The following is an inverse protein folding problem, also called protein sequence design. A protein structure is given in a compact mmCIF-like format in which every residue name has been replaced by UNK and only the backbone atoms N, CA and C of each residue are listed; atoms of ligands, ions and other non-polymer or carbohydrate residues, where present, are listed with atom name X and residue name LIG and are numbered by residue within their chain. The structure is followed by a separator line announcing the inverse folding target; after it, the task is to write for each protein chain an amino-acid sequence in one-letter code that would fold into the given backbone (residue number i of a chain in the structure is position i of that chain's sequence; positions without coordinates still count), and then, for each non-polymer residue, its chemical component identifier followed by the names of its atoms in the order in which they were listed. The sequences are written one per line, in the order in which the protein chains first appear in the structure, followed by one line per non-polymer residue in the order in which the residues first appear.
data_IF_832270828457
#
_entry.id   IF_832270828457
#
_cell.length_a   1.000
_cell.length_b   1.000
_cell.length_c   1.000
_cell.angle_alpha   90.00
_cell.angle_beta   90.00
_cell.angle_gamma   90.00
#
_symmetry.space_group_name_H-M   'P 1'
#
loop_
_entity.id
_entity.type
_entity.pdbx_description
1 polymer ?
#
# COMPACT_ATOMS: atom_id res chain seq x y z
N UNK A 1 38.46 -0.49 -16.89
CA UNK A 1 37.69 0.61 -17.38
C UNK A 1 36.06 0.12 -17.46
N UNK A 2 36.17 -1.55 -18.16
CA UNK A 2 34.51 -1.81 -17.88
C UNK A 2 34.35 -1.94 -16.43
N UNK A 3 34.95 -2.27 -14.98
CA UNK A 3 34.30 -2.58 -14.17
C UNK A 3 34.12 -1.24 -13.18
N UNK A 4 34.83 0.15 -13.45
CA UNK A 4 34.45 1.54 -13.14
C UNK A 4 32.85 2.07 -13.92
N UNK A 5 32.74 1.51 -14.78
CA UNK A 5 31.23 1.16 -15.88
C UNK A 5 30.31 0.92 -14.88
N UNK A 6 30.53 -0.50 -14.82
CA UNK A 6 29.74 -1.45 -14.00
C UNK A 6 29.63 -0.99 -12.71
N UNK A 7 30.73 -0.68 -11.91
CA UNK A 7 30.52 0.03 -10.69
C UNK A 7 29.85 1.20 -10.42
N UNK A 8 29.88 2.63 -11.51
CA UNK A 8 29.22 3.96 -11.73
C UNK A 8 28.01 3.22 -11.75
N UNK A 9 27.77 2.41 -12.43
CA UNK A 9 25.70 1.90 -12.74
C UNK A 9 25.48 0.96 -11.46
N UNK A 10 26.30 0.33 -10.95
CA UNK A 10 25.58 -0.23 -9.36
C UNK A 10 25.57 0.41 -8.60
N UNK A 11 26.75 1.83 -7.64
CA UNK A 11 26.57 2.25 -6.73
C UNK A 11 25.42 3.43 -6.77
N UNK A 12 25.80 4.04 -8.36
CA UNK A 12 24.10 4.75 -8.82
C UNK A 12 22.74 3.89 -8.32
N UNK A 13 22.90 2.89 -9.01
CA UNK A 13 21.57 2.32 -8.80
C UNK A 13 21.05 1.93 -7.30
N UNK A 14 22.22 1.27 -6.43
CA UNK A 14 22.19 1.22 -4.74
C UNK A 14 21.67 2.33 -4.83
N UNK A 15 22.33 3.48 -4.85
CA UNK A 15 21.88 5.22 -4.12
C UNK A 15 20.18 5.03 -4.78
N UNK A 16 20.02 4.83 -6.04
CA UNK A 16 18.90 5.11 -6.65
C UNK A 16 17.94 4.40 -5.59
N UNK A 17 17.84 2.89 -5.37
CA UNK A 17 17.02 2.16 -4.96
C UNK A 17 16.83 2.39 -3.47
N UNK A 18 18.00 2.18 -2.89
CA UNK A 18 17.86 2.67 -1.24
C UNK A 18 17.78 4.17 -0.96
N UNK A 19 17.34 4.87 -1.63
CA UNK A 19 16.69 6.30 -1.60
C UNK A 19 15.09 6.23 -1.88
N UNK A 20 14.83 5.33 -3.01
CA UNK A 20 12.99 4.90 -2.65
C UNK A 20 12.66 4.45 -1.89
N UNK A 21 13.35 3.38 -1.51
CA UNK A 21 13.06 2.03 0.11
C UNK A 21 12.69 3.14 1.57
N UNK A 22 13.75 4.26 1.57
CA UNK A 22 14.05 5.12 2.44
C UNK A 22 12.65 5.88 2.27
N UNK A 23 12.66 6.48 1.05
CA UNK A 23 10.94 7.66 0.57
C UNK A 23 10.00 6.67 0.46
N UNK A 24 9.97 5.82 0.82
CA UNK A 24 8.62 4.64 0.10
C UNK A 24 7.48 5.01 1.18
N UNK A 25 6.43 5.80 1.05
CA UNK A 25 5.39 6.17 1.56
C UNK A 25 4.26 6.27 0.72
N UNK A 26 3.15 5.63 1.46
CA UNK A 26 1.48 5.87 0.74
C UNK A 26 1.29 7.31 0.41
N UNK A 27 0.16 7.72 -0.52
CA UNK A 27 -0.41 8.57 -0.52
C UNK A 27 -1.49 8.52 -0.37
N UNK A 28 -2.29 9.35 0.02
CA UNK A 28 -3.23 9.30 1.30
C UNK A 28 -4.55 8.92 -0.16
N UNK A 29 -4.35 9.50 -1.60
CA UNK A 29 -5.23 8.80 -2.72
C UNK A 29 -4.77 7.65 -3.38
N UNK A 30 -4.13 7.22 -2.74
CA UNK A 30 -3.52 5.64 -3.48
C UNK A 30 -4.74 4.21 -2.81
N UNK A 31 -4.50 3.57 -3.72
CA UNK A 31 -4.98 2.45 -3.19
C UNK A 31 -4.22 1.43 -2.66
N UNK A 32 -4.60 0.98 -1.50
CA UNK A 32 -3.65 -0.46 -1.02
C UNK A 32 -3.41 -1.04 -1.73
N UNK A 33 -3.58 -1.72 -2.70
CA UNK A 33 -3.12 -3.02 -3.72
C UNK A 33 -2.06 -2.34 -4.68
N UNK A 34 -2.39 -0.85 -4.96
CA UNK A 34 -1.54 -0.49 -5.82
C UNK A 34 -0.02 -0.23 -5.09
N UNK A 35 0.10 0.55 -3.58
CA UNK A 35 0.65 0.80 -2.81
C UNK A 35 1.63 -0.88 -2.41
N UNK A 36 1.18 -1.59 -2.42
CA UNK A 36 1.48 -3.35 -1.87
C UNK A 36 2.11 -4.02 -3.29
N UNK A 37 1.52 -3.25 -4.81
CA UNK A 37 2.76 -3.55 -6.03
C UNK A 37 3.90 -2.75 -5.85
N UNK A 38 3.75 -1.81 -5.46
CA UNK A 38 5.17 -0.73 -5.56
C UNK A 38 6.00 -1.24 -4.51
N UNK A 39 5.51 -1.62 -3.08
CA UNK A 39 6.98 -2.31 -2.19
C UNK A 39 7.08 -3.42 -2.78
N UNK A 40 6.27 -4.12 -3.67
CA UNK A 40 7.02 -5.92 -3.97
C UNK A 40 8.34 -5.51 -5.34
N UNK A 41 7.27 -4.69 -5.85
CA UNK A 41 9.04 -3.47 -6.68
C UNK A 41 10.01 -3.43 -6.41
N UNK A 42 9.68 -2.56 -5.24
CA UNK A 42 11.08 -1.97 -4.41
C UNK A 42 11.56 -3.81 -3.97
N UNK A 43 10.97 -3.95 -3.13
CA UNK A 43 11.82 -5.40 -2.58
C UNK A 43 12.60 -6.41 -3.43
N UNK A 44 11.74 -6.40 -4.66
CA UNK A 44 12.40 -7.20 -6.02
C UNK A 44 13.64 -6.36 -6.40
N UNK A 45 13.32 -4.74 -6.43
CA UNK A 45 14.64 -4.07 -6.41
C UNK A 45 15.85 -4.18 -5.46
N UNK A 46 15.92 -4.27 -4.42
CA UNK A 46 16.84 -4.62 -3.12
C UNK A 46 17.62 -6.09 -3.76
N UNK A 47 16.77 -6.48 -4.11
CA UNK A 47 17.46 -8.24 -4.70
C UNK A 47 18.29 -8.00 -5.04
N UNK A 48 17.70 -7.35 -6.44
CA UNK A 48 18.64 -7.19 -7.69
C UNK A 48 19.99 -6.48 -7.65
N UNK A 49 19.60 -5.42 -6.60
CA UNK A 49 21.18 -4.98 -5.87
C UNK A 49 21.96 -5.94 -4.62
N UNK A 50 21.56 -6.70 -4.54
CA UNK A 50 22.53 -7.93 -3.75
C UNK A 50 22.33 -7.82 -2.47
N UNK A 51 21.04 -6.82 -2.11
CA UNK A 51 20.87 -6.41 -0.23
C UNK A 51 19.10 -6.57 -0.57
N UNK A 52 19.06 -8.18 -0.19
CA UNK A 52 17.54 -8.89 0.14
C UNK A 52 16.87 -7.96 1.25
N UNK A 53 15.85 -8.12 1.03
CA UNK A 53 15.32 -7.62 2.46
C UNK A 53 14.57 -8.74 3.41
N UNK A 54 14.85 -9.37 4.78
CA UNK A 54 14.27 -10.12 4.54
C UNK A 54 12.15 -10.05 5.67
N UNK A 55 11.52 -10.51 5.85
CA UNK A 55 10.34 -10.87 6.24
C UNK A 55 9.98 -9.62 7.14
N UNK A 56 11.08 -9.98 8.03
CA UNK A 56 10.44 -8.41 9.42
C UNK A 56 10.79 -7.31 8.92
N UNK A 57 12.01 -6.87 8.03
CA UNK A 57 12.28 -5.69 7.46
C UNK A 57 11.10 -5.40 6.54
N UNK A 58 10.64 -6.18 5.40
CA UNK A 58 9.24 -6.05 5.26
C UNK A 58 8.57 -5.64 5.84
N UNK A 59 7.93 -6.16 6.69
CA UNK A 59 6.56 -5.50 7.26
C UNK A 59 6.90 -4.62 8.08
N UNK A 60 8.24 -4.26 8.83
CA UNK A 60 8.42 -2.70 9.57
C UNK A 60 7.77 -1.55 8.52
N UNK A 61 8.70 -1.65 7.01
CA UNK A 61 8.55 -1.05 5.83
C UNK A 61 7.34 -0.74 5.55
N UNK A 62 6.33 -1.93 5.51
CA UNK A 62 5.10 -2.11 4.53
C UNK A 62 4.31 -0.75 5.66
N UNK A 63 4.07 -1.84 7.01
CA UNK A 63 3.27 -1.09 7.71
C UNK A 63 3.57 0.20 8.44
N UNK A 64 4.85 0.84 8.83
CA UNK A 64 5.56 2.01 8.62
C UNK A 64 5.67 2.99 7.28
N UNK A 65 4.96 2.74 6.05
CA UNK A 65 4.86 3.39 5.31
C UNK A 65 2.89 3.84 5.39
N UNK A 66 2.32 3.40 5.28
CA UNK A 66 0.99 3.50 5.37
C UNK A 66 0.10 4.66 5.57
N UNK A 67 -0.32 5.60 5.73
CA UNK A 67 -0.88 6.51 6.04
C UNK A 67 -1.73 6.54 7.54
N UNK A 68 -2.36 7.19 8.07
CA UNK A 68 -2.84 7.36 9.18
C UNK A 68 -4.29 6.35 9.03
N UNK A 69 -4.65 6.64 8.05
CA UNK A 69 -5.97 5.48 7.89
C UNK A 69 -6.06 4.32 7.91
N UNK A 70 -4.44 3.86 7.84
CA UNK A 70 -4.60 2.32 8.20
C UNK A 70 -3.78 2.24 10.01
N UNK A 71 -3.18 3.42 10.60
CA UNK A 71 -3.11 3.12 11.57
C UNK A 71 -3.68 2.16 12.98
N UNK A 72 -5.21 2.22 13.34
CA UNK A 72 -5.56 1.23 13.75
C UNK A 72 -5.07 -0.08 13.50
N UNK A 73 -5.02 -0.16 12.18
CA UNK A 73 -5.22 -1.89 11.60
C UNK A 73 -3.74 -2.29 12.18
N UNK A 74 -2.84 -1.12 11.66
CA UNK A 74 -1.61 -1.35 11.46
C UNK A 74 -0.88 -1.73 13.29
N UNK A 75 -1.05 -1.08 14.49
CA UNK A 75 -1.24 -1.34 15.63
C UNK A 75 -1.22 -2.91 16.07
N UNK A 76 -2.61 -3.03 15.54
CA UNK A 76 -2.91 -4.73 15.97
C UNK A 76 -2.76 -5.63 15.21
N UNK A 77 -2.25 -5.21 13.88
CA UNK A 77 -0.72 -6.13 13.69
C UNK A 77 0.68 -6.19 14.13
N UNK A 78 0.82 -5.28 14.49
CA UNK A 78 2.30 -5.09 15.05
C UNK A 78 2.47 -5.84 16.46
N UNK A 79 1.10 -5.96 17.23
CA UNK A 79 0.60 -6.59 18.53
C UNK A 79 0.52 -8.11 18.59
N UNK A 80 0.52 -8.28 16.98
CA UNK A 80 0.03 -9.71 16.73
C UNK A 80 1.26 -11.09 16.62
N UNK A 81 1.26 -12.00 17.49
CA UNK A 81 2.33 -12.92 17.20
C UNK A 81 2.24 -14.08 16.46
N UNK A 82 3.29 -14.04 15.78
CA UNK A 82 3.18 -14.89 14.99
C UNK A 82 3.04 -14.13 13.39
N UNK A 83 3.18 -13.09 13.65
CA UNK A 83 2.88 -12.24 12.08
C UNK A 83 3.99 -12.54 11.04
N UNK A 84 3.00 -12.67 9.69
CA UNK A 84 3.73 -12.57 8.64
C UNK A 84 3.18 -11.44 7.31
N UNK A 85 4.27 -11.58 6.38
CA UNK A 85 3.92 -10.31 5.64
C UNK A 85 2.67 -10.62 4.34
N UNK A 86 2.63 -12.02 4.31
CA UNK A 86 1.30 -12.32 3.77
C UNK A 86 0.27 -12.37 4.49
N UNK A 87 0.00 -12.75 5.46
CA UNK A 87 -1.59 -12.26 6.43
C UNK A 87 -1.32 -10.51 6.83
N UNK A 88 -0.57 -10.16 6.63
CA UNK A 88 -0.27 -8.55 6.88
C UNK A 88 -1.34 -7.77 5.71
N UNK A 89 -0.90 -8.05 4.06
CA UNK A 89 -1.09 -7.83 2.77
C UNK A 89 -2.97 -8.60 3.10
N UNK A 90 -3.12 -9.42 3.56
CA UNK A 90 -4.55 -9.68 3.58
C UNK A 90 -5.64 -8.82 4.29
N UNK A 91 -5.17 -9.13 5.77
CA UNK A 91 -5.79 -8.09 6.50
C UNK A 91 -6.03 -6.68 6.23
N UNK A 92 -4.77 -6.30 5.86
CA UNK A 92 -5.47 -4.88 5.13
C UNK A 92 -5.51 -4.00 3.57
N UNK A 93 -5.51 -5.49 2.79
CA UNK A 93 -6.37 -5.56 1.62
C UNK A 93 -8.55 -5.73 2.19
N UNK A 94 -8.60 -6.68 3.50
CA UNK A 94 -9.92 -6.50 3.84
C UNK A 94 -10.56 -5.04 4.33
N UNK A 95 -9.97 -3.94 4.79
CA UNK A 95 -10.09 -3.15 5.40
C UNK A 95 -10.45 -2.37 3.78
N UNK A 96 -9.97 -2.06 3.48
CA UNK A 96 -9.60 -1.50 1.55
C UNK A 96 -11.16 -1.51 0.99
N UNK A 97 -11.21 -2.76 1.11
CA UNK A 97 -12.15 -3.64 0.05
C UNK A 97 -13.84 -3.28 0.70
N UNK A 98 -13.66 -3.00 2.20
CA UNK A 98 -14.88 -3.09 2.97
C UNK A 98 -15.48 -1.16 3.19
N UNK A 99 -14.36 -0.63 2.84
CA UNK A 99 -14.47 0.71 2.73
C UNK A 99 -15.15 1.39 1.21
N UNK A 100 -14.74 0.77 0.51
CA UNK A 100 -15.36 0.69 -1.33
C UNK A 100 -16.82 0.31 -1.11
N UNK A 101 -16.95 -0.53 -0.39
CA UNK A 101 -18.27 -1.34 -0.70
C UNK A 101 -19.50 -0.64 0.31
N UNK A 102 -19.00 0.19 1.57
CA UNK A 102 -19.93 0.95 2.35
C UNK A 102 -20.02 2.58 1.58
N UNK A 103 -18.91 2.84 0.96
CA UNK A 103 -19.40 4.10 -0.48
C UNK A 103 -19.87 3.83 -1.13
N UNK A 104 -19.74 2.68 -2.08
CA UNK A 104 -20.83 2.48 -3.08
C UNK A 104 -22.55 2.24 -2.65
N UNK A 105 -22.76 1.68 -1.61
CA UNK A 105 -23.93 1.16 -0.91
C UNK A 105 -24.42 2.39 -0.72
N UNK A 106 -23.76 3.70 -0.15
CA UNK A 106 -24.36 4.82 0.24
C UNK A 106 -24.50 5.29 -0.82
N UNK A 107 -23.54 5.60 -1.94
CA UNK A 107 -24.22 6.52 -2.94
C UNK A 107 -25.21 5.84 -4.01
N UNK A 108 -25.07 4.44 -3.45
CA UNK A 108 -26.88 3.91 -4.57
C UNK A 108 -28.10 4.43 -3.10
N UNK A 109 -28.00 4.48 -2.22
CA UNK A 109 -28.99 4.69 -1.28
C UNK A 109 -29.73 6.01 -1.65
N UNK A 110 -28.43 6.85 -1.44
CA UNK A 110 -28.41 8.85 -1.71
C UNK A 110 -29.24 8.93 -3.19
N UNK A 111 -28.85 8.03 -4.47
CA UNK A 111 -29.38 7.89 -5.80
C UNK A 111 -30.83 8.07 -5.66
N UNK A 112 -31.21 6.41 -5.28
CA UNK A 112 -32.72 5.88 -4.95
C UNK A 112 -33.50 6.96 -4.47
N UNK A 113 -33.11 7.98 -3.01
CA UNK A 113 -34.11 8.74 -2.45
C UNK A 113 -34.17 9.90 -3.70
N UNK A 114 -33.49 10.13 -4.24
CA UNK A 114 -33.44 11.47 -5.37
C UNK A 114 -34.42 11.16 -6.39
N UNK A 115 -34.77 9.96 -6.69
CA UNK A 115 -35.62 9.71 -7.59
C UNK A 115 -37.71 9.53 -6.82
N UNK A 116 -37.84 8.94 -6.01
CA UNK A 116 -38.71 9.29 -5.55
C UNK A 116 -39.48 10.69 -5.31
N UNK A 117 -38.58 11.37 -4.75
CA UNK A 117 -39.08 13.01 -4.79
C UNK A 117 -39.33 13.80 -5.99
N UNK A 118 -39.04 13.21 -7.07
CA UNK A 118 -39.66 13.72 -8.55
C UNK A 118 -40.81 13.28 -8.84
N UNK A 119 -41.43 11.95 -8.39
CA UNK A 119 -42.64 11.40 -8.23
C UNK A 119 -44.01 12.58 -7.77
N UNK A 120 -43.66 13.20 -6.60
CA UNK A 120 -44.56 13.87 -5.92
C UNK A 120 -45.53 15.10 -6.17
N UNK A 121 -44.44 15.78 -6.86
CA UNK A 121 -44.90 16.87 -7.71
C UNK A 121 -45.51 17.01 -8.79
N UNK A 122 -46.69 16.69 -9.02
CA UNK A 122 -47.42 16.66 -10.18
C UNK A 122 -48.96 16.81 -10.01
N UNK A 123 -49.62 17.73 -9.96
CA UNK A 123 -51.30 18.08 -9.27
C UNK A 123 -51.12 19.48 -10.48
#
# INVERSE_FOLDING_TARGET
MLEEQFNRTTLKNRLIVTKKLHNFKMESSTRFAVHVGQFKEIVLQMETIGEPLDETRQLVLLLGSLTDEYRMISTVLENTPTMTLAYAIQALSSVDASDESSSAHQKAFVAKKSYDKRRFNGK
#
